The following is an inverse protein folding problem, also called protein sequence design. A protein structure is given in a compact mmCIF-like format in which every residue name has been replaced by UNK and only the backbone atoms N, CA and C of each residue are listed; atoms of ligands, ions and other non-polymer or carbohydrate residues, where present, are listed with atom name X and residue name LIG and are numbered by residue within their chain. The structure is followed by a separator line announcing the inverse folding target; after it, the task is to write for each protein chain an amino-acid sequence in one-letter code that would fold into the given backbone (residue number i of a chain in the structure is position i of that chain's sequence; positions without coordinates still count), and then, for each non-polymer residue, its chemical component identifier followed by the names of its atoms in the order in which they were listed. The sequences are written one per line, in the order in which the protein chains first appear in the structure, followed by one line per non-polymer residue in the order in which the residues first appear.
data_IF_115623557873
#
_entry.id   IF_115623557873
#
_cell.length_a   1.000
_cell.length_b   1.000
_cell.length_c   1.000
_cell.angle_alpha   90.00
_cell.angle_beta   90.00
_cell.angle_gamma   90.00
#
_symmetry.space_group_name_H-M   'P 1'
#
loop_
_entity.id
_entity.type
_entity.pdbx_description
1 polymer ?
#
# COMPACT_ATOMS: atom_id res chain seq x y z
N UNK A 1 -1.43 5.31 4.68
CA UNK A 1 -0.25 5.19 3.33
C UNK A 1 -0.65 6.74 2.31
N UNK A 2 1.07 6.80 1.65
CA UNK A 2 1.02 7.81 0.69
C UNK A 2 -0.02 7.72 -0.44
N UNK A 3 -0.22 8.90 -0.69
CA UNK A 3 -1.39 8.91 -2.20
C UNK A 3 -0.42 8.36 -2.96
N UNK A 4 1.19 8.57 -3.31
CA UNK A 4 1.47 8.25 -4.73
C UNK A 4 1.55 6.91 -4.37
N UNK A 5 1.79 6.27 -3.14
CA UNK A 5 1.82 5.24 -3.01
C UNK A 5 0.55 4.14 -3.01
N UNK A 6 -0.47 4.65 -2.97
CA UNK A 6 -1.87 4.07 -3.17
C UNK A 6 -1.97 3.60 -4.75
N UNK A 7 -1.46 5.06 -5.56
CA UNK A 7 -2.02 4.91 -7.04
C UNK A 7 -0.89 3.88 -7.64
N UNK A 8 0.30 3.61 -7.19
CA UNK A 8 1.30 2.32 -7.28
C UNK A 8 0.35 1.18 -7.44
N UNK A 9 -0.08 0.93 -6.21
CA UNK A 9 -0.80 0.15 -5.90
C UNK A 9 -1.78 -0.30 -7.20
N UNK A 10 -2.96 0.44 -6.84
CA UNK A 10 -4.12 0.64 -7.84
C UNK A 10 -3.74 0.38 -9.30
N UNK A 11 -2.75 0.98 -9.56
CA UNK A 11 -1.90 0.79 -10.94
C UNK A 11 -0.87 -0.66 -11.55
N UNK A 12 -0.75 -1.61 -10.21
CA UNK A 12 0.08 -2.90 -10.31
C UNK A 12 -0.64 -3.55 -10.58
N UNK A 13 -0.45 -4.54 -11.16
CA UNK A 13 -1.55 -5.93 -11.38
C UNK A 13 -1.38 -6.80 -9.93
N UNK A 14 0.04 -6.51 -9.04
CA UNK A 14 0.17 -7.43 -7.79
C UNK A 14 -0.61 -6.65 -6.87
N UNK A 15 -1.41 -7.90 -6.20
CA UNK A 15 -2.26 -7.42 -4.78
C UNK A 15 -1.21 -7.29 -3.74
N UNK A 16 -1.29 -5.70 -3.70
CA UNK A 16 -0.09 -5.56 -2.27
C UNK A 16 -1.70 -5.76 -1.01
N UNK A 17 -0.86 -6.19 0.30
CA UNK A 17 -1.02 -6.41 1.52
C UNK A 17 -1.45 -5.08 2.10
N UNK A 18 -2.46 -4.67 2.04
CA UNK A 18 -3.34 -3.14 2.51
C UNK A 18 -4.47 -3.67 3.68
N UNK A 19 -4.55 -2.91 4.48
CA UNK A 19 -5.17 -3.60 5.54
C UNK A 19 -6.25 -1.97 5.90
N UNK A 20 -7.58 -1.88 6.18
CA UNK A 20 -8.34 -1.41 7.11
C UNK A 20 -8.97 -1.23 7.83
N UNK A 21 -8.90 -1.25 9.44
CA UNK A 21 -9.06 -1.16 10.75
C UNK A 21 -8.70 -2.69 10.50
N UNK A 22 -7.73 -3.24 10.27
CA UNK A 22 -7.72 -4.76 10.47
C UNK A 22 -7.92 -5.91 9.56
N UNK A 23 -8.98 -5.25 8.92
CA UNK A 23 -9.62 -6.40 7.63
C UNK A 23 -8.69 -5.70 6.12
N UNK A 24 -8.17 -6.87 5.93
CA UNK A 24 -7.42 -7.16 4.54
C UNK A 24 -8.24 -6.60 3.42
N UNK A 25 -8.12 -5.55 3.28
CA UNK A 25 -8.77 -5.05 1.66
C UNK A 25 -7.98 -4.75 0.25
N UNK A 26 -8.47 -4.57 -0.62
CA UNK A 26 -7.92 -4.44 -2.50
C UNK A 26 -8.54 -3.33 -2.90
N UNK A 27 -7.45 -2.16 -2.83
CA UNK A 27 -7.43 -0.78 -3.50
C UNK A 27 -7.81 -0.58 -5.23
N UNK A 28 -8.80 -0.73 -5.80
CA UNK A 28 -9.53 -0.68 -7.11
C UNK A 28 -8.98 0.46 -7.70
N UNK A 29 -9.58 1.96 -6.99
CA UNK A 29 -9.32 3.65 -7.84
C UNK A 29 -8.65 4.35 -6.39
N UNK A 30 -7.77 5.22 -6.84
CA UNK A 30 -7.17 6.07 -5.65
C UNK A 30 -7.99 7.51 -6.55
N UNK A 31 -8.96 8.62 -5.38
CA UNK A 31 -9.49 9.55 -5.64
C UNK A 31 -8.31 10.52 -4.84
N UNK A 32 -7.85 11.37 -5.72
CA UNK A 32 -6.75 12.00 -5.69
C UNK A 32 -7.53 13.86 -5.12
N UNK A 33 -8.34 13.53 -4.61
CA UNK A 33 -9.28 14.97 -4.69
C UNK A 33 -9.41 14.83 -3.33
N UNK A 34 -10.52 13.81 -2.70
CA UNK A 34 -10.47 13.88 -1.30
C UNK A 34 -9.56 12.73 -0.62
N UNK A 35 -8.62 12.42 -1.51
CA UNK A 35 -7.46 11.95 -0.58
C UNK A 35 -7.92 10.38 -0.08
N UNK A 36 -8.98 9.69 -0.83
CA UNK A 36 -9.66 8.60 -0.63
C UNK A 36 -9.18 7.81 -1.18
N UNK A 37 -9.38 6.45 -0.68
CA UNK A 37 -9.51 5.08 -2.02
C UNK A 37 -10.31 4.33 -1.94
N UNK A 38 -11.00 3.77 -3.06
CA UNK A 38 -12.05 2.56 -3.37
C UNK A 38 -11.83 1.43 -3.23
N UNK A 39 -11.69 0.67 -2.17
CA UNK A 39 -11.42 -0.11 -1.36
C UNK A 39 -12.47 -1.67 -1.36
N UNK A 40 -12.14 -2.73 -1.55
CA UNK A 40 -12.99 -3.99 -1.35
C UNK A 40 -12.16 -4.76 -0.76
N UNK A 41 -13.42 -5.17 0.56
CA UNK A 41 -12.91 -6.25 1.49
C UNK A 41 -12.74 -7.33 1.26
N UNK A 42 -11.73 -8.24 1.36
CA UNK A 42 -11.58 -9.36 0.90
C UNK A 42 -12.73 -10.20 1.55
N UNK A 43 -13.07 -10.14 2.96
CA UNK A 43 -14.25 -10.73 3.41
C UNK A 43 -15.81 -10.68 2.15
N UNK A 44 -15.80 -9.70 1.65
CA UNK A 44 -16.79 -8.90 0.91
C UNK A 44 -16.36 -8.24 -0.10
N UNK A 45 -16.38 -9.22 -1.17
CA UNK A 45 -15.70 -8.13 -2.41
C UNK A 45 -16.78 -7.45 -3.02
N UNK A 46 -18.03 -8.01 -2.49
CA UNK A 46 -19.24 -7.28 -3.53
C UNK A 46 -19.71 -5.52 -2.81
N UNK A 47 -19.03 -5.51 -1.74
CA UNK A 47 -19.16 -4.15 -0.87
C UNK A 47 -17.75 -3.30 -1.06
N UNK A 48 -18.18 -2.04 -2.22
CA UNK A 48 -16.88 -1.29 -2.10
C UNK A 48 -17.11 -0.12 -0.97
N UNK A 49 -16.07 0.51 -0.41
CA UNK A 49 -16.01 1.54 1.01
C UNK A 49 -14.96 2.56 0.13
N UNK A 50 -15.21 3.58 0.39
CA UNK A 50 -14.34 4.40 0.39
C UNK A 50 -13.35 4.83 1.72
N UNK A 51 -12.22 4.37 1.93
CA UNK A 51 -11.36 4.28 2.65
C UNK A 51 -10.15 5.71 2.87
N UNK A 52 -9.99 6.65 3.58
CA UNK A 52 -9.07 7.73 3.57
C UNK A 52 -8.01 6.85 3.58
N UNK A 53 -6.89 7.29 2.86
CA UNK A 53 -5.30 7.02 2.18
C UNK A 53 -4.96 7.05 3.35
N UNK A 54 -4.71 7.87 4.50
CA UNK A 54 -4.02 7.66 5.59
C UNK A 54 -4.66 6.72 6.36
N UNK A 55 -5.76 6.09 6.75
CA UNK A 55 -6.21 5.12 7.52
C UNK A 55 -5.74 3.19 6.69
N UNK A 56 -5.31 3.54 5.63
CA UNK A 56 -4.74 2.57 4.76
C UNK A 56 -3.47 2.29 5.70
N UNK A 57 -3.17 0.73 5.95
CA UNK A 57 -1.98 0.66 6.25
C UNK A 57 -1.30 -1.19 4.95
N UNK A 58 0.01 -0.16 4.79
CA UNK A 58 0.19 -1.58 3.52
C UNK A 58 1.35 -2.00 4.87
N UNK A 59 1.10 -3.89 4.83
CA UNK A 59 1.94 -4.76 5.52
C UNK A 59 3.01 -5.14 4.44
N UNK A 60 3.84 -4.18 3.69
CA UNK A 60 5.16 -4.83 2.90
C UNK A 60 5.85 -5.08 3.48
N UNK A 61 6.48 -6.64 3.39
CA UNK A 61 7.56 -7.08 3.86
C UNK A 61 8.45 -6.62 3.30
N UNK A 62 9.07 -5.26 3.08
CA UNK A 62 10.22 -4.79 2.97
C UNK A 62 11.14 -3.86 4.13
N UNK A 63 12.10 -4.11 5.01
CA UNK A 63 12.25 -3.29 5.83
C UNK A 63 13.47 -1.93 4.87
N UNK A 64 13.39 -0.61 5.20
CA UNK A 64 13.50 0.48 4.59
C UNK A 64 15.17 0.04 4.25
N UNK A 65 15.15 0.17 2.92
CA UNK A 65 16.36 -0.36 2.52
C UNK A 65 17.22 1.23 2.19
N UNK A 66 17.52 1.76 3.09
CA UNK A 66 18.50 3.19 3.71
C UNK A 66 19.78 2.55 3.91
N UNK A 67 19.80 1.25 3.77
CA UNK A 67 21.31 0.56 4.38
C UNK A 67 21.86 -0.53 3.00
N UNK A 68 21.79 0.40 1.74
CA UNK A 68 23.16 0.19 0.68
C UNK A 68 24.44 1.01 1.13
N UNK A 69 24.58 0.81 2.12
CA UNK A 69 26.11 0.96 1.99
C UNK A 69 27.05 -0.25 1.69
N UNK A 70 27.03 -0.72 0.95
CA UNK A 70 27.95 -1.84 0.21
C UNK A 70 29.28 -0.79 0.19
N UNK A 71 29.94 -0.64 1.47
CA UNK A 71 31.32 -0.20 1.33
C UNK A 71 32.16 -1.67 1.63
N UNK A 72 32.26 -2.64 0.66
CA UNK A 72 33.37 -3.47 0.82
C UNK A 72 34.56 -3.14 0.18
N UNK A 73 35.14 -1.83 1.43
CA UNK A 73 36.40 -1.73 1.32
C UNK A 73 37.16 -2.51 2.16
N UNK A 74 37.49 -3.96 2.09
CA UNK A 74 38.13 -4.74 2.79
C UNK A 74 39.99 -4.56 2.09
N UNK A 75 40.88 -3.96 2.29
CA UNK A 75 42.13 -4.02 2.02
C UNK A 75 42.61 -5.19 3.41
N UNK A 76 43.53 -6.13 3.09
CA UNK A 76 44.32 -6.03 4.20
C UNK A 76 45.79 -6.32 2.82
#
# INVERSE_FOLDING_TARGET
MNKQRAQEIAASPTMANVTYNGVPVYIQQVDDHEETARVYPLDQPEKEENAPLRSLIEDSPLPDTDDVHMSCSRNP
#
